data_IF_243802057225
#
_entry.id   IF_243802057225
#
_cell.length_a   1.000
_cell.length_b   1.000
_cell.length_c   1.000
_cell.angle_alpha   90.00
_cell.angle_beta   90.00
_cell.angle_gamma   90.00
#
_symmetry.space_group_name_H-M   'P 1'
#
loop_
_entity.id
_entity.type
_entity.pdbx_description
1 polymer ?
#
# COMPACT_ATOMS: atom_id res chain seq x y z
N UNK A 1 5.49 9.05 4.44
CA UNK A 1 6.73 9.63 5.39
C UNK A 1 7.80 8.92 5.56
N UNK A 2 8.70 9.65 4.76
CA UNK A 2 10.10 8.84 5.24
C UNK A 2 10.62 10.05 6.38
N UNK A 3 12.09 9.33 6.57
CA UNK A 3 13.18 10.59 7.64
C UNK A 3 13.15 11.68 6.82
N UNK A 4 13.71 11.67 5.39
CA UNK A 4 13.77 12.87 4.82
C UNK A 4 12.39 14.01 4.85
N UNK A 5 11.43 13.68 4.91
CA UNK A 5 10.17 14.41 4.99
C UNK A 5 9.74 14.60 6.10
N UNK A 6 10.56 13.63 7.62
CA UNK A 6 9.96 14.35 8.31
C UNK A 6 10.96 15.63 9.37
N UNK A 7 12.36 15.24 8.85
CA UNK A 7 13.07 16.42 8.76
C UNK A 7 12.63 17.58 7.82
N UNK A 8 12.29 17.88 7.26
CA UNK A 8 11.51 18.78 6.22
C UNK A 8 10.03 19.44 7.23
N UNK A 9 9.22 18.51 7.12
CA UNK A 9 8.49 18.68 8.89
C UNK A 9 8.76 19.38 9.98
N UNK A 10 9.83 19.30 10.59
CA UNK A 10 10.58 19.59 11.79
C UNK A 10 10.52 21.39 11.46
N UNK A 11 10.91 21.62 10.49
CA UNK A 11 11.24 23.24 10.16
C UNK A 11 10.20 23.73 9.84
N UNK A 12 9.09 23.28 9.92
CA UNK A 12 7.88 23.63 9.57
C UNK A 12 6.74 23.72 11.29
N UNK A 13 7.21 23.28 12.01
CA UNK A 13 5.96 22.77 12.90
C UNK A 13 7.01 22.38 14.25
N UNK A 14 7.01 22.39 15.38
CA UNK A 14 7.66 22.35 16.18
C UNK A 14 8.27 20.81 15.89
N UNK A 15 9.47 21.11 16.18
CA UNK A 15 10.32 19.33 16.18
C UNK A 15 9.64 18.17 17.50
N UNK A 16 9.72 18.58 18.73
CA UNK A 16 8.97 17.72 19.26
C UNK A 16 7.51 17.06 19.35
N UNK A 17 6.89 18.13 18.59
CA UNK A 17 5.32 17.48 18.04
C UNK A 17 5.40 16.37 16.76
N UNK A 18 6.29 16.94 16.11
CA UNK A 18 6.83 16.08 14.66
C UNK A 18 7.29 15.02 15.04
N UNK A 19 7.99 14.53 16.29
CA UNK A 19 8.73 13.40 16.96
C UNK A 19 7.29 12.80 17.40
N UNK A 20 6.86 13.21 17.94
CA UNK A 20 5.61 12.13 18.69
C UNK A 20 4.74 11.62 17.74
N UNK A 21 4.33 12.62 16.60
CA UNK A 21 3.35 12.12 15.09
C UNK A 21 3.98 10.89 14.94
N UNK A 22 5.36 10.85 14.22
CA UNK A 22 6.31 10.07 13.78
C UNK A 22 6.49 9.07 14.76
N UNK A 23 6.84 8.96 16.19
CA UNK A 23 6.33 7.58 16.76
C UNK A 23 5.09 6.90 16.64
N UNK A 24 3.61 8.05 17.33
CA UNK A 24 2.73 7.45 16.65
C UNK A 24 2.34 6.46 15.12
N UNK A 25 2.92 6.96 14.61
CA UNK A 25 3.02 6.42 12.94
C UNK A 25 3.86 5.08 12.79
N UNK A 26 5.03 5.03 13.52
CA UNK A 26 5.84 3.60 13.81
C UNK A 26 4.82 2.47 14.52
N UNK A 27 3.93 3.03 15.48
CA UNK A 27 3.01 1.97 15.47
C UNK A 27 2.43 1.32 14.46
N UNK A 28 1.78 2.01 13.94
CA UNK A 28 1.00 1.51 12.74
C UNK A 28 2.04 0.53 11.85
N UNK A 29 3.10 0.90 11.31
CA UNK A 29 4.13 0.44 10.93
C UNK A 29 5.02 -1.24 11.21
N UNK A 30 4.73 -1.08 12.57
CA UNK A 30 5.38 -2.12 13.88
C UNK A 30 4.10 -3.59 13.24
N UNK A 31 2.75 -3.01 13.21
CA UNK A 31 1.45 -4.08 13.19
C UNK A 31 2.03 -4.53 11.77
N UNK A 32 2.01 -3.56 10.93
CA UNK A 32 2.15 -4.25 9.51
C UNK A 32 3.26 -5.21 9.15
N UNK A 33 4.54 -4.29 9.58
CA UNK A 33 5.96 -5.31 9.63
C UNK A 33 6.04 -6.83 9.94
N UNK A 34 4.91 -7.01 11.43
CA UNK A 34 4.68 -8.40 11.89
C UNK A 34 4.23 -9.48 11.10
N UNK A 35 2.64 -8.64 10.34
CA UNK A 35 1.71 -9.29 9.35
C UNK A 35 2.68 -9.98 8.20
N UNK A 36 3.60 -9.00 7.52
CA UNK A 36 4.74 -9.15 6.45
C UNK A 36 5.55 -10.19 7.07
N UNK A 37 6.56 -10.19 8.05
CA UNK A 37 7.41 -11.31 8.42
C UNK A 37 6.79 -12.27 8.81
N UNK A 38 5.35 -12.79 9.94
CA UNK A 38 4.81 -14.07 9.92
C UNK A 38 3.67 -14.31 9.35
N UNK A 39 2.88 -13.49 8.27
CA UNK A 39 2.23 -13.72 7.16
C UNK A 39 0.83 -14.44 8.22
N UNK A 40 0.60 -14.28 9.72
CA UNK A 40 -0.11 -14.50 10.30
C UNK A 40 -1.40 -13.46 10.91
N UNK A 41 -2.59 -14.24 10.70
CA UNK A 41 -3.91 -12.78 11.77
C UNK A 41 -3.24 -13.03 12.49
N UNK A 42 -3.04 -11.35 12.82
CA UNK A 42 -3.17 -10.46 14.62
C UNK A 42 -3.80 -11.37 15.08
N UNK A 43 -3.52 -11.39 16.46
CA UNK A 43 -4.73 -11.60 17.60
C UNK A 43 -5.04 -10.80 17.67
N UNK A 44 -5.01 -9.84 17.89
CA UNK A 44 -5.97 -8.17 18.01
C UNK A 44 -6.14 -7.31 16.67
N UNK A 45 -7.33 -7.58 16.48
CA UNK A 45 -7.90 -7.02 15.59
C UNK A 45 -7.39 -5.25 14.85
N UNK A 46 -6.92 -5.21 13.81
CA UNK A 46 -6.26 -4.10 13.93
C UNK A 46 -7.84 -2.55 13.79
N UNK A 47 -7.13 -1.17 13.69
CA UNK A 47 -8.20 -0.75 13.46
C UNK A 47 -8.43 -0.09 11.95
N UNK A 48 -9.63 0.57 11.37
CA UNK A 48 -9.44 0.84 10.04
C UNK A 48 -8.34 1.53 9.78
N UNK A 49 -8.25 2.70 10.58
CA UNK A 49 -7.07 3.60 9.89
C UNK A 49 -5.28 2.65 9.45
N UNK A 50 -5.10 1.72 10.39
CA UNK A 50 -4.34 0.89 10.31
C UNK A 50 -4.07 -0.32 8.52
N UNK A 51 -5.57 -1.02 8.86
CA UNK A 51 -5.92 -1.36 7.27
C UNK A 51 -5.57 -0.92 6.27
N UNK A 52 -6.51 0.53 6.41
CA UNK A 52 -6.28 1.26 4.99
C UNK A 52 -5.04 2.28 4.77
N UNK A 53 -4.33 2.31 5.73
CA UNK A 53 -3.22 2.74 5.93
C UNK A 53 -1.91 1.79 5.04
N UNK A 54 -2.28 -0.06 5.44
CA UNK A 54 -1.55 -0.82 4.67
C UNK A 54 -2.19 -1.28 3.20
N UNK A 55 -3.21 -0.91 2.89
CA UNK A 55 -4.13 -1.26 1.31
C UNK A 55 -3.50 0.28 0.78
N UNK A 56 -3.52 1.29 1.26
CA UNK A 56 -2.70 2.48 0.42
C UNK A 56 -1.67 2.12 -0.01
N UNK A 57 -0.31 1.90 1.29
CA UNK A 57 0.50 1.23 0.88
C UNK A 57 1.17 0.24 -0.21
N UNK A 58 0.04 -0.78 -0.35
CA UNK A 58 0.24 -1.94 -1.51
C UNK A 58 -0.22 -0.98 -2.67
N UNK A 59 -1.52 -0.51 -2.44
CA UNK A 59 -2.04 -0.21 -3.76
C UNK A 59 -1.38 0.83 -4.67
N UNK A 60 -0.22 1.49 -4.11
CA UNK A 60 1.03 2.42 -4.62
C UNK A 60 1.88 1.27 -5.66
N UNK A 61 2.32 0.29 -4.82
CA UNK A 61 3.12 -0.41 -5.51
C UNK A 61 2.53 -1.40 -6.70
N UNK A 62 1.27 -1.55 -7.31
CA UNK A 62 0.68 -1.88 -8.73
C UNK A 62 1.23 -0.20 -9.62
N UNK A 63 1.28 -1.06 -10.90
CA UNK A 63 2.15 0.04 -11.73
C UNK A 63 0.77 0.90 -12.18
N UNK A 64 -0.58 0.33 -12.19
CA UNK A 64 -1.76 1.69 -12.65
C UNK A 64 -1.15 2.72 -11.91
N UNK A 65 -0.58 2.58 -10.70
CA UNK A 65 -1.04 3.75 -9.74
C UNK A 65 0.36 4.61 -9.90
N UNK A 66 1.33 4.21 -10.47
CA UNK A 66 2.66 5.19 -10.12
C UNK A 66 2.82 6.15 -11.29
N UNK A 67 3.04 7.45 -10.30
CA UNK A 67 3.16 8.52 -10.75
C UNK A 67 3.30 9.40 -12.04
N UNK A 68 4.53 8.43 -13.12
CA UNK A 68 4.66 8.07 -14.20
C UNK A 68 4.99 7.48 -15.44
N UNK A 69 3.82 6.48 -15.12
CA UNK A 69 3.01 4.95 -15.95
C UNK A 69 2.93 5.72 -17.40
N UNK A 70 3.50 5.43 -18.31
CA UNK A 70 2.74 5.13 -19.71
C UNK A 70 2.48 4.25 -20.28
N UNK A 71 1.28 3.62 -20.05
CA UNK A 71 0.62 2.15 -20.58
C UNK A 71 0.08 2.38 -21.53
N UNK A 72 0.72 1.27 -22.42
CA UNK A 72 0.46 1.13 -24.22
C UNK A 72 0.34 0.18 -24.56
N UNK A 73 -0.34 -0.77 -23.48
CA UNK A 73 -0.41 -2.41 -23.65
C UNK A 73 -1.89 -2.23 -23.64
N UNK A 74 -3.04 -3.51 -23.69
CA UNK A 74 -4.30 -3.68 -24.02
C UNK A 74 -4.82 -4.00 -22.06
N UNK A 75 -3.93 -4.26 -21.18
CA UNK A 75 -4.70 -4.03 -19.85
C UNK A 75 -3.17 -3.53 -19.38
N UNK A 76 -3.99 -2.30 -19.02
CA UNK A 76 -3.11 -1.30 -18.03
C UNK A 76 -3.85 -1.07 -16.62
N UNK A 77 -4.72 -1.43 -17.24
CA UNK A 77 -5.39 -1.20 -15.49
C UNK A 77 -6.21 -0.14 -15.17
N UNK A 78 -6.56 0.81 -16.63
CA UNK A 78 -7.61 1.99 -16.61
C UNK A 78 -8.51 1.48 -16.04
N UNK A 79 -8.94 2.77 -15.23
CA UNK A 79 -11.03 2.87 -14.62
C UNK A 79 -10.87 4.03 -15.12
N UNK A 80 -12.32 3.44 -15.62
CA UNK A 80 -12.86 4.93 -16.05
C UNK A 80 -13.91 5.08 -15.05
N UNK A 81 -14.44 5.01 -14.02
CA UNK A 81 -15.11 5.47 -12.71
C UNK A 81 -14.17 5.97 -11.02
N UNK A 82 -14.53 6.81 -11.06
CA UNK A 82 -13.29 6.93 -9.70
C UNK A 82 -14.15 6.73 -8.58
N UNK A 83 -15.35 5.78 -8.34
CA UNK A 83 -16.16 5.08 -7.53
C UNK A 83 -15.81 3.99 -7.67
N UNK A 84 -15.52 3.11 -8.99
CA UNK A 84 -14.95 1.64 -8.71
C UNK A 84 -13.62 1.92 -8.26
N UNK A 85 -13.08 2.92 -8.65
CA UNK A 85 -11.13 2.78 -8.77
C UNK A 85 -11.02 2.85 -6.97
N UNK A 86 -12.13 3.87 -6.30
CA UNK A 86 -12.05 4.17 -4.86
C UNK A 86 -12.36 2.69 -3.76
N UNK A 87 -13.45 2.13 -4.52
CA UNK A 87 -14.44 1.27 -3.83
C UNK A 87 -13.56 -0.52 -3.43
N UNK A 88 -12.31 -0.15 -4.34
CA UNK A 88 -11.61 -1.09 -4.72
C UNK A 88 -10.11 -1.25 -4.52
N UNK A 89 -9.34 0.39 -3.44
CA UNK A 89 -8.38 0.59 -3.04
C UNK A 89 -7.67 0.63 -3.93
N UNK A 90 -8.03 1.12 -5.78
CA UNK A 90 -7.43 1.28 -7.34
C UNK A 90 -6.04 0.12 -7.16
N UNK A 91 -6.47 -1.47 -6.49
CA UNK A 91 -5.81 -2.45 -6.93
C UNK A 91 -6.99 -3.31 -8.11
N UNK A 92 -5.90 -2.81 -9.37
CA UNK A 92 -6.93 -3.34 -10.67
C UNK A 92 -6.23 -4.06 -11.09
N UNK A 93 -5.48 -4.82 -11.13
CA UNK A 93 -4.75 -5.55 -12.06
C UNK A 93 -5.30 -6.76 -11.78
N UNK A 94 -5.85 -7.13 -10.73
CA UNK A 94 -6.52 -9.15 -10.15
C UNK A 94 -5.10 -9.72 -9.86
N UNK A 95 -5.29 -10.95 -9.49
CA UNK A 95 -3.78 -11.72 -9.19
C UNK A 95 -3.56 -12.58 -10.19
N UNK A 96 -2.22 -13.40 -9.74
CA UNK A 96 -1.66 -14.24 -10.60
C UNK A 96 -1.09 -13.29 -12.72
N UNK A 97 -0.89 -14.55 -13.26
CA UNK A 97 -0.72 -14.46 -14.63
C UNK A 97 -1.69 -15.18 -15.04
N UNK A 98 -1.79 -15.11 -16.71
CA UNK A 98 -2.57 -15.96 -17.44
C UNK A 98 -2.78 -17.24 -17.16
N UNK A 99 -1.39 -18.01 -17.43
CA UNK A 99 -1.17 -19.35 -17.36
C UNK A 99 -0.98 -19.92 -15.39
N UNK A 100 -0.93 -19.00 -14.54
CA UNK A 100 -1.06 -19.29 -13.14
C UNK A 100 -1.46 -18.11 -12.34
N UNK A 101 -1.66 -18.81 -11.57
CA UNK A 101 -3.11 -17.87 -10.48
C UNK A 101 -2.09 -17.59 -9.28
N UNK A 102 -1.08 -18.35 -8.80
CA UNK A 102 -0.21 -18.26 -7.19
C UNK A 102 1.00 -17.43 -8.33
N UNK A 103 1.42 -17.30 -9.51
CA UNK A 103 2.63 -16.11 -9.84
C UNK A 103 2.20 -15.28 -9.34
N UNK A 104 3.77 -14.78 -9.27
CA UNK A 104 3.73 -13.10 -8.65
C UNK A 104 3.65 -12.13 -10.48
N UNK A 105 2.95 -11.46 -10.13
CA UNK A 105 2.37 -10.06 -11.12
C UNK A 105 2.99 -9.03 -11.32
N UNK A 106 4.08 -8.74 -12.55
CA UNK A 106 5.34 -7.67 -12.69
C UNK A 106 4.18 -6.45 -12.79
N UNK A 107 3.14 -6.40 -13.06
CA UNK A 107 2.81 -5.23 -13.46
C UNK A 107 1.65 -4.71 -11.77
N UNK A 108 1.84 -5.95 -10.84
CA UNK A 108 1.13 -5.34 -9.57
C UNK A 108 1.75 -6.27 -8.55
N UNK A 109 2.46 -5.50 -8.02
CA UNK A 109 3.46 -6.26 -7.25
C UNK A 109 2.57 -6.13 -5.79
N UNK A 110 2.03 -5.15 -5.32
CA UNK A 110 1.00 -4.79 -4.20
C UNK A 110 0.19 -5.74 -4.25
N UNK A 111 -0.59 -6.13 -5.71
CA UNK A 111 -1.54 -6.81 -5.51
C UNK A 111 -1.11 -8.28 -5.14
N UNK A 112 -0.48 -8.85 -6.27
CA UNK A 112 0.09 -10.36 -5.71
C UNK A 112 0.74 -10.06 -4.80
N UNK A 113 1.35 -9.57 -3.76
CA UNK A 113 1.59 -9.28 -2.05
C UNK A 113 0.53 -9.89 -1.33
N UNK A 114 -0.88 -8.96 -1.68
CA UNK A 114 -1.92 -8.94 -1.08
C UNK A 114 -2.68 -10.83 -0.80
N UNK A 115 -2.51 -11.19 -1.94
CA UNK A 115 -2.96 -12.29 -2.51
C UNK A 115 -1.79 -13.69 -1.65
N UNK A 116 -0.51 -12.95 -1.71
CA UNK A 116 0.02 -13.99 -0.31
C UNK A 116 -0.47 -14.24 0.54
N UNK A 117 -0.87 -12.85 1.20
CA UNK A 117 -1.07 -12.74 3.11
C UNK A 117 -2.45 -13.58 2.88
N UNK A 118 -3.09 -13.81 2.09
CA UNK A 118 -4.78 -14.32 2.31
C UNK A 118 -4.54 -15.54 2.50
#
# INVERSE_FOLDING_TARGET
>A
MNSENISICEKIVSSSYIRQGSQARRSHEQLIRVLLEQGKCPEEGWSESTIELFLNELAVMDSNNFLGNCGVGEREGRVASSLVARRHYRLIHGIGRSGDIAAVQPKAAGSSLLNKLA
#
